data_IF_197297504335
#
_entry.id   IF_197297504335
#
_cell.length_a   1.000
_cell.length_b   1.000
_cell.length_c   1.000
_cell.angle_alpha   90.00
_cell.angle_beta   90.00
_cell.angle_gamma   90.00
#
_symmetry.space_group_name_H-M   'P 1'
#
loop_
_entity.id
_entity.type
_entity.pdbx_description
1 polymer ?
#
# COMPACT_ATOMS: atom_id res chain seq x y z
N UNK A 1 -2.97 -15.05 -1.06
CA UNK A 1 -4.01 -13.96 -2.23
C UNK A 1 -5.47 -14.76 -2.59
N UNK A 2 -6.40 -14.16 -2.54
CA UNK A 2 -7.85 -15.04 -2.50
C UNK A 2 -8.13 -13.93 -4.00
N UNK A 3 -8.10 -14.77 -4.91
CA UNK A 3 -8.69 -14.14 -6.92
C UNK A 3 -9.58 -13.70 -6.36
N UNK A 4 -10.03 -12.06 -6.58
CA UNK A 4 -11.31 -11.83 -7.00
C UNK A 4 -12.26 -11.95 -8.51
N UNK A 5 -12.79 -13.03 -8.17
CA UNK A 5 -13.71 -13.90 -9.04
C UNK A 5 -14.67 -12.97 -9.64
N UNK A 6 -14.35 -12.38 -10.46
CA UNK A 6 -15.32 -11.28 -11.37
C UNK A 6 -16.66 -11.62 -11.81
N UNK A 7 -17.41 -11.83 -10.48
CA UNK A 7 -18.67 -12.28 -10.56
C UNK A 7 -19.99 -11.60 -10.86
N UNK A 8 -19.76 -10.29 -10.84
CA UNK A 8 -20.48 -8.81 -11.32
C UNK A 8 -20.94 -8.74 -12.64
N UNK A 9 -20.21 -8.57 -13.31
CA UNK A 9 -19.87 -7.97 -14.39
C UNK A 9 -20.62 -8.79 -15.62
N UNK A 10 -20.51 -10.60 -14.96
CA UNK A 10 -21.44 -11.44 -15.87
C UNK A 10 -23.14 -11.85 -15.64
N UNK A 11 -23.28 -11.56 -14.56
CA UNK A 11 -24.68 -11.74 -14.59
C UNK A 11 -25.56 -10.95 -15.45
N UNK A 12 -24.93 -9.22 -15.39
CA UNK A 12 -26.13 -8.53 -16.34
C UNK A 12 -25.52 -8.54 -17.85
N UNK A 13 -24.94 -9.65 -18.44
CA UNK A 13 -24.31 -9.70 -19.72
C UNK A 13 -25.15 -11.02 -20.31
N UNK A 14 -25.44 -12.05 -19.46
CA UNK A 14 -26.22 -13.37 -19.75
C UNK A 14 -27.68 -12.94 -20.32
N UNK A 15 -28.20 -12.21 -19.68
CA UNK A 15 -29.31 -11.93 -20.43
C UNK A 15 -29.77 -11.46 -21.74
N UNK A 16 -28.60 -10.79 -22.59
CA UNK A 16 -28.33 -10.64 -23.80
C UNK A 16 -27.97 -11.57 -24.64
N UNK A 17 -26.86 -12.67 -23.82
CA UNK A 17 -26.55 -13.38 -24.86
C UNK A 17 -27.00 -14.63 -24.63
N UNK A 18 -27.87 -15.06 -23.80
CA UNK A 18 -28.69 -16.00 -24.19
C UNK A 18 -29.96 -15.79 -25.34
N UNK A 19 -30.59 -14.74 -26.12
CA UNK A 19 -31.32 -14.52 -27.03
C UNK A 19 -30.42 -15.01 -28.45
N UNK A 20 -29.09 -14.37 -28.33
CA UNK A 20 -28.04 -14.14 -29.55
C UNK A 20 -27.90 -15.71 -29.60
N UNK A 21 -27.45 -16.79 -28.59
CA UNK A 21 -27.20 -17.94 -28.77
C UNK A 21 -28.34 -18.87 -29.26
N UNK A 22 -29.45 -18.15 -28.98
CA UNK A 22 -31.03 -18.90 -29.49
C UNK A 22 -31.37 -18.79 -31.01
N UNK A 23 -31.30 -17.86 -31.49
CA UNK A 23 -31.52 -17.23 -33.07
C UNK A 23 -32.70 -16.53 -32.58
N UNK A 24 -33.22 -16.53 -31.33
CA UNK A 24 -34.11 -15.45 -30.80
C UNK A 24 -34.41 -14.24 -31.46
N UNK A 25 -35.29 -12.72 -31.56
CA UNK A 25 -35.52 -12.10 -32.36
C UNK A 25 -35.14 -11.05 -30.98
N UNK A 26 -34.10 -10.29 -30.59
CA UNK A 26 -33.95 -9.45 -29.20
C UNK A 26 -34.75 -7.95 -29.73
N UNK A 27 -35.84 -8.41 -28.60
CA UNK A 27 -36.86 -7.38 -28.36
C UNK A 27 -35.94 -5.98 -28.54
N UNK A 28 -37.24 -4.92 -28.91
CA UNK A 28 -36.50 -3.57 -29.40
C UNK A 28 -36.49 -2.80 -27.64
N UNK A 29 -36.79 -3.19 -26.57
CA UNK A 29 -36.35 -2.90 -25.57
C UNK A 29 -34.73 -3.36 -25.19
N UNK A 30 -35.04 -4.42 -25.22
CA UNK A 30 -33.10 -4.84 -24.99
C UNK A 30 -32.55 -3.87 -25.40
N UNK A 31 -32.91 -3.42 -26.71
CA UNK A 31 -31.89 -2.73 -27.57
C UNK A 31 -31.78 -1.56 -27.73
N UNK A 32 -32.81 -0.70 -27.04
CA UNK A 32 -32.94 0.59 -26.79
C UNK A 32 -31.90 0.82 -25.16
N UNK A 33 -32.17 -0.39 -24.35
CA UNK A 33 -31.09 -0.46 -23.02
C UNK A 33 -29.55 -0.46 -23.33
N UNK A 34 -29.22 -1.72 -24.43
CA UNK A 34 -28.06 -1.68 -24.84
C UNK A 34 -27.39 -0.27 -25.77
N UNK A 35 -28.01 0.11 -26.36
CA UNK A 35 -28.05 1.73 -26.60
C UNK A 35 -27.63 2.72 -25.70
N UNK A 36 -28.30 2.83 -24.77
CA UNK A 36 -28.40 3.86 -23.93
C UNK A 36 -27.22 3.40 -22.86
N UNK A 37 -27.18 1.82 -22.93
CA UNK A 37 -25.32 1.68 -21.96
C UNK A 37 -24.32 2.11 -22.67
N UNK A 38 -24.71 2.07 -24.16
CA UNK A 38 -23.11 2.18 -24.65
C UNK A 38 -22.89 3.63 -24.61
N UNK A 39 -24.25 4.57 -24.75
CA UNK A 39 -24.01 5.86 -24.75
C UNK A 39 -23.38 6.31 -23.52
N UNK A 40 -24.05 5.37 -22.30
CA UNK A 40 -23.34 6.36 -21.00
C UNK A 40 -21.55 6.06 -20.77
N UNK A 41 -20.91 4.94 -21.45
CA UNK A 41 -20.34 4.20 -21.32
C UNK A 41 -18.98 5.15 -22.74
N UNK A 42 -19.65 5.90 -23.32
CA UNK A 42 -19.10 6.67 -24.30
C UNK A 42 -18.50 7.95 -23.81
N UNK A 43 -20.00 8.65 -23.09
CA UNK A 43 -19.97 9.62 -22.28
C UNK A 43 -18.92 9.90 -21.25
N UNK A 44 -18.62 8.23 -19.98
CA UNK A 44 -17.66 8.69 -19.12
C UNK A 44 -16.39 8.76 -19.87
N UNK A 45 -16.30 8.02 -20.82
CA UNK A 45 -15.00 7.27 -21.49
C UNK A 45 -14.38 8.98 -21.80
N UNK A 46 -15.18 9.66 -22.39
CA UNK A 46 -14.64 11.23 -22.98
C UNK A 46 -14.78 12.12 -21.85
N UNK A 47 -15.93 11.86 -20.89
CA UNK A 47 -15.61 13.13 -19.79
C UNK A 47 -14.89 13.33 -18.76
N UNK A 48 -14.33 11.45 -18.53
CA UNK A 48 -13.37 11.01 -17.63
C UNK A 48 -11.61 10.34 -18.46
N UNK A 49 -11.65 10.96 -19.22
CA UNK A 49 -10.07 10.18 -20.46
C UNK A 49 -9.16 10.01 -19.70
N UNK A 50 -8.82 11.21 -19.21
CA UNK A 50 -7.81 10.96 -18.18
C UNK A 50 -7.77 10.27 -17.02
N UNK A 51 -8.57 10.53 -16.17
CA UNK A 51 -8.95 9.20 -14.97
C UNK A 51 -8.94 7.83 -15.48
N UNK A 52 -9.48 7.52 -16.80
CA UNK A 52 -9.79 6.74 -17.38
C UNK A 52 -8.54 5.73 -18.04
N UNK A 53 -7.38 6.49 -18.27
CA UNK A 53 -6.37 6.17 -18.92
C UNK A 53 -5.38 5.96 -17.76
N UNK A 54 -5.69 6.83 -16.98
CA UNK A 54 -4.25 6.56 -15.29
C UNK A 54 -4.65 5.43 -14.73
N UNK A 55 -6.18 5.38 -14.67
CA UNK A 55 -6.73 4.14 -13.81
C UNK A 55 -6.80 2.76 -14.73
N UNK A 56 -6.69 2.68 -16.05
CA UNK A 56 -5.81 1.55 -16.75
C UNK A 56 -4.94 1.06 -16.78
N UNK A 57 -3.52 2.09 -17.03
CA UNK A 57 -2.36 1.70 -16.86
C UNK A 57 -2.06 0.87 -15.39
N UNK A 58 -2.52 1.81 -13.86
CA UNK A 58 -2.42 1.14 -13.04
C UNK A 58 -3.37 -0.06 -12.83
N UNK A 59 -4.32 -0.96 -13.09
CA UNK A 59 -4.98 -2.32 -13.43
C UNK A 59 -4.09 -3.23 -14.14
N UNK A 60 -3.37 -2.55 -15.20
CA UNK A 60 -2.69 -3.24 -16.23
C UNK A 60 -1.42 -3.75 -16.00
N UNK A 61 -0.94 -2.59 -14.85
CA UNK A 61 0.58 -2.77 -14.39
C UNK A 61 0.45 -3.36 -13.21
N UNK A 62 -0.48 -3.81 -12.37
CA UNK A 62 -0.76 -4.69 -11.42
C UNK A 62 -0.52 -3.92 -10.13
N UNK A 63 -0.79 -2.43 -10.24
CA UNK A 63 -0.61 -1.78 -9.39
C UNK A 63 -2.02 -0.96 -8.81
N UNK A 64 -3.05 -1.27 -9.26
CA UNK A 64 -4.56 -0.89 -8.72
C UNK A 64 -4.78 -1.47 -7.43
N UNK A 65 -5.02 -0.93 -6.32
CA UNK A 65 -5.73 -1.26 -5.30
C UNK A 65 -7.28 -1.72 -6.04
N UNK A 66 -8.21 -2.75 -4.80
CA UNK A 66 -9.31 -3.31 -4.67
C UNK A 66 -10.50 -1.75 -5.01
N UNK A 67 -9.91 -0.90 -4.61
CA UNK A 67 -10.78 0.68 -4.59
C UNK A 67 -10.41 1.34 -6.38
N UNK A 68 -9.24 1.01 -6.63
CA UNK A 68 -8.87 1.74 -7.80
C UNK A 68 -9.28 1.17 -9.19
N UNK A 69 -9.34 -0.49 -8.86
CA UNK A 69 -10.27 -1.07 -9.82
C UNK A 69 -11.72 -0.98 -9.91
N UNK A 70 -12.35 -0.65 -8.91
CA UNK A 70 -13.73 -0.42 -8.47
C UNK A 70 -14.31 0.83 -9.16
N UNK A 71 -13.42 2.05 -9.02
CA UNK A 71 -13.81 3.04 -9.71
C UNK A 71 -12.94 2.77 -11.39
N UNK A 72 -12.66 2.54 -11.47
CA UNK A 72 -12.17 1.59 -13.48
C UNK A 72 -13.17 1.08 -13.74
N UNK A 73 -13.66 0.42 -12.92
CA UNK A 73 -15.41 -0.43 -14.06
C UNK A 73 -15.98 0.81 -13.55
N UNK A 74 -16.18 1.45 -12.80
CA UNK A 74 -17.49 2.57 -12.75
C UNK A 74 -17.35 3.24 -14.06
N UNK A 75 -16.38 3.60 -14.12
CA UNK A 75 -15.64 4.30 -15.75
C UNK A 75 -16.46 3.88 -17.20
N UNK A 76 -15.65 2.55 -16.73
CA UNK A 76 -16.20 1.51 -18.03
C UNK A 76 -17.65 0.87 -18.15
N UNK A 77 -18.32 0.92 -17.21
CA UNK A 77 -19.88 0.38 -17.08
C UNK A 77 -20.80 1.64 -16.93
N UNK A 78 -20.34 2.57 -17.41
CA UNK A 78 -21.41 3.82 -17.50
C UNK A 78 -22.01 4.07 -16.33
N UNK A 79 -20.97 3.78 -14.96
CA UNK A 79 -21.84 4.50 -13.88
C UNK A 79 -21.89 5.89 -13.81
N UNK A 80 -22.35 6.86 -13.16
CA UNK A 80 -22.41 7.99 -12.72
C UNK A 80 -21.36 8.25 -11.82
N UNK A 81 -20.49 8.94 -12.21
CA UNK A 81 -19.11 9.30 -11.17
C UNK A 81 -19.97 10.22 -10.23
N UNK A 82 -19.49 10.54 -9.16
CA UNK A 82 -19.88 11.63 -7.84
C UNK A 82 -18.54 12.21 -8.22
N UNK A 83 -18.48 13.91 -7.14
CA UNK A 83 -17.77 14.28 -6.83
C UNK A 83 -16.65 13.64 -6.34
N UNK A 84 -17.16 12.85 -4.81
CA UNK A 84 -16.67 12.12 -3.54
C UNK A 84 -15.70 10.99 -4.41
N UNK A 85 -15.88 10.27 -5.91
CA UNK A 85 -15.81 9.40 -6.46
C UNK A 85 -14.46 10.19 -7.67
N UNK A 86 -14.51 11.16 -7.75
CA UNK A 86 -13.60 11.74 -8.62
C UNK A 86 -12.63 12.55 -7.66
N UNK A 87 -12.45 12.85 -6.46
CA UNK A 87 -11.62 13.76 -5.53
C UNK A 87 -11.08 12.06 -4.87
N UNK A 88 -11.55 11.36 -5.12
CA UNK A 88 -10.94 10.02 -4.32
C UNK A 88 -9.72 9.14 -5.46
N UNK A 89 -10.45 9.42 -7.07
CA UNK A 89 -9.39 8.96 -8.13
C UNK A 89 -8.48 9.67 -8.41
N UNK A 90 -8.53 10.84 -7.75
CA UNK A 90 -7.39 11.99 -8.18
C UNK A 90 -6.22 11.86 -7.02
N UNK A 91 -6.99 11.20 -6.20
CA UNK A 91 -5.80 10.95 -4.79
C UNK A 91 -5.48 9.93 -5.02
N UNK A 92 -6.00 9.20 -5.65
CA UNK A 92 -5.11 7.37 -6.41
C UNK A 92 -4.09 7.59 -7.33
N UNK A 93 -4.57 8.64 -8.41
CA UNK A 93 -3.59 9.36 -9.12
C UNK A 93 -2.11 9.63 -8.58
N UNK A 94 -2.47 11.02 -8.09
CA UNK A 94 -0.93 11.41 -6.96
C UNK A 94 -0.39 10.85 -6.44
N UNK A 95 -1.01 9.82 -5.76
CA UNK A 95 -0.27 8.48 -4.62
C UNK A 95 0.49 8.14 -5.50
N UNK A 96 0.51 7.75 -7.56
CA UNK A 96 1.07 6.74 -8.44
C UNK A 96 1.77 7.42 -9.12
N UNK A 97 1.75 9.31 -8.63
CA UNK A 97 2.83 9.70 -9.80
C UNK A 97 4.52 8.92 -9.73
N UNK A 98 5.15 9.05 -10.23
CA UNK A 98 6.52 8.66 -10.13
C UNK A 98 7.53 9.05 -8.81
N UNK A 99 7.30 10.19 -8.91
CA UNK A 99 7.58 11.22 -7.81
C UNK A 99 7.08 10.48 -6.42
N UNK A 100 5.74 10.77 -6.14
CA UNK A 100 5.15 10.12 -4.51
C UNK A 100 5.54 8.59 -4.55
N UNK A 101 5.49 7.55 -5.50
CA UNK A 101 6.32 6.58 -5.34
C UNK A 101 7.44 6.71 -5.10
N UNK A 102 8.53 7.25 -5.61
CA UNK A 102 9.98 7.53 -5.59
C UNK A 102 10.23 7.73 -3.96
N UNK A 103 9.55 8.91 -3.66
CA UNK A 103 9.53 9.05 -2.00
C UNK A 103 9.26 8.10 -0.80
N UNK A 104 8.41 7.74 -1.55
CA UNK A 104 7.82 6.47 -0.71
C UNK A 104 8.62 5.53 -0.47
N UNK A 105 9.12 4.80 -1.62
CA UNK A 105 10.68 4.02 -1.70
C UNK A 105 11.60 4.54 -0.55
N UNK A 106 12.03 5.85 -0.84
CA UNK A 106 13.18 6.02 -0.16
C UNK A 106 12.97 6.18 1.69
N UNK A 107 11.25 6.47 1.57
CA UNK A 107 10.98 6.60 3.24
C UNK A 107 11.27 5.12 3.50
N UNK A 108 10.76 4.20 2.74
CA UNK A 108 10.87 2.94 3.25
C UNK A 108 12.28 2.04 3.60
N UNK A 109 13.28 2.51 2.68
CA UNK A 109 14.32 2.09 3.05
C UNK A 109 15.29 3.01 4.33
N UNK A 110 14.72 3.59 4.45
CA UNK A 110 15.19 4.72 5.59
C UNK A 110 14.47 4.27 6.86
N UNK A 111 13.57 3.83 6.77
CA UNK A 111 13.21 3.31 7.74
C UNK A 111 13.39 1.67 8.01
N UNK A 112 13.35 0.66 7.13
CA UNK A 112 14.26 -0.79 7.05
C UNK A 112 15.87 -0.27 7.65
N UNK A 113 16.42 0.87 7.06
CA UNK A 113 17.75 0.79 7.63
C UNK A 113 18.26 1.35 9.11
N UNK A 114 16.92 1.97 9.81
CA UNK A 114 16.68 2.26 11.09
C UNK A 114 16.37 1.48 11.72
N UNK A 115 15.28 0.25 11.28
CA UNK A 115 15.10 -0.88 11.99
C UNK A 115 16.37 -1.37 12.44
N UNK A 116 16.97 -1.86 11.50
CA UNK A 116 18.65 -2.80 10.96
C UNK A 116 19.63 -2.38 12.36
N UNK A 117 19.70 -0.56 12.39
CA UNK A 117 20.26 0.13 13.17
C UNK A 117 20.12 -0.57 14.56
N UNK A 118 18.58 -0.72 15.26
CA UNK A 118 18.11 -0.64 16.95
C UNK A 118 18.52 -2.02 17.08
N UNK A 119 18.31 -2.55 16.08
CA UNK A 119 18.72 -4.44 16.10
C UNK A 119 20.12 -4.40 16.02
N UNK A 120 20.87 -4.07 15.66
CA UNK A 120 22.58 -3.96 15.88
C UNK A 120 22.68 -3.65 17.25
N UNK A 121 21.96 -2.30 17.56
CA UNK A 121 22.24 -1.50 18.76
C UNK A 121 21.57 -2.74 20.17
N UNK A 122 20.83 -3.41 20.09
CA UNK A 122 20.37 -4.51 20.94
C UNK A 122 21.57 -5.48 21.55
N UNK A 123 21.92 -5.94 20.39
CA UNK A 123 23.12 -7.11 20.43
C UNK A 123 24.24 -6.66 21.08
N UNK A 124 24.89 -5.22 20.67
CA UNK A 124 25.82 -4.89 21.47
C UNK A 124 25.72 -3.95 22.88
N UNK A 125 23.75 -3.86 23.26
CA UNK A 125 24.00 -4.01 24.82
C UNK A 125 23.62 -4.81 26.28
N UNK A 126 24.28 -6.01 25.78
CA UNK A 126 24.07 -7.26 26.55
C UNK A 126 23.32 -6.85 27.64
N UNK A 127 21.65 -7.03 27.10
CA UNK A 127 21.03 -7.47 28.17
C UNK A 127 20.34 -8.76 28.50
N UNK A 128 19.77 -8.25 29.50
CA UNK A 128 18.84 -10.25 29.75
C UNK A 128 17.98 -10.96 28.68
N UNK A 129 18.03 -12.06 29.08
CA UNK A 129 16.99 -12.86 27.93
C UNK A 129 15.96 -12.42 27.65
N UNK A 130 15.20 -12.33 28.62
CA UNK A 130 13.95 -11.87 28.21
C UNK A 130 13.54 -10.31 28.12
N UNK A 131 14.34 -9.37 28.01
CA UNK A 131 14.32 -8.46 27.56
C UNK A 131 14.85 -7.96 26.05
N UNK A 132 15.69 -8.50 25.99
CA UNK A 132 16.32 -9.22 24.34
C UNK A 132 15.44 -9.84 23.30
N UNK A 133 14.98 -10.99 23.96
CA UNK A 133 13.81 -11.87 22.94
C UNK A 133 12.60 -10.77 23.20
N UNK A 134 11.44 -9.78 24.24
CA UNK A 134 10.59 -9.05 23.86
C UNK A 134 11.07 -8.07 22.79
N UNK A 135 12.52 -7.32 23.10
CA UNK A 135 12.75 -6.08 21.87
C UNK A 135 12.73 -6.92 20.44
N UNK A 136 13.22 -8.33 20.30
CA UNK A 136 13.39 -8.85 19.28
C UNK A 136 11.89 -9.22 18.60
N UNK A 137 10.85 -9.53 19.30
CA UNK A 137 9.47 -9.91 18.47
C UNK A 137 9.36 -8.19 18.35
N UNK A 138 9.17 -7.50 19.32
CA UNK A 138 8.89 -6.16 18.63
C UNK A 138 9.33 -5.45 17.70
N UNK A 139 10.92 -5.57 17.66
CA UNK A 139 11.28 -5.49 15.74
C UNK A 139 10.91 -6.37 14.84
N UNK A 140 10.73 -7.57 14.99
CA UNK A 140 10.27 -8.58 13.92
C UNK A 140 9.09 -7.94 13.60
N UNK A 141 7.89 -7.45 14.36
CA UNK A 141 7.05 -7.20 14.09
C UNK A 141 6.92 -5.87 13.22
N UNK A 142 7.72 -4.88 13.63
CA UNK A 142 7.97 -3.61 12.90
C UNK A 142 8.39 -3.78 11.97
N UNK A 143 9.69 -4.58 11.58
CA UNK A 143 10.53 -4.82 10.27
C UNK A 143 9.37 -5.22 8.98
N UNK A 144 8.09 -6.79 9.64
CA UNK A 144 6.89 -7.27 8.91
C UNK A 144 5.95 -5.83 8.16
N UNK A 145 5.60 -4.99 9.07
CA UNK A 145 5.27 -3.78 8.98
C UNK A 145 5.45 -3.10 7.72
N UNK A 146 7.13 -2.76 7.91
CA UNK A 146 7.13 -1.61 6.90
C UNK A 146 7.59 -2.57 5.52
N UNK A 147 7.65 -3.98 5.90
CA UNK A 147 7.61 -4.87 4.50
C UNK A 147 6.14 -4.67 3.75
N UNK A 148 4.69 -4.72 4.54
CA UNK A 148 3.95 -5.07 3.97
C UNK A 148 3.19 -3.78 3.82
N UNK A 149 3.20 -2.91 4.80
CA UNK A 149 2.44 -1.24 4.19
C UNK A 149 3.74 -0.28 3.77
N UNK A 150 5.28 -0.24 3.77
CA UNK A 150 6.17 0.45 3.52
C UNK A 150 6.02 1.92 4.48
N UNK A 151 5.14 1.60 5.26
CA UNK A 151 5.61 2.79 6.36
C UNK A 151 4.67 2.26 8.14
N UNK A 152 5.24 2.86 9.09
CA UNK A 152 4.86 2.86 10.40
C UNK A 152 3.84 3.64 10.79
N UNK A 153 3.28 3.44 12.05
CA UNK A 153 2.37 4.86 12.70
C UNK A 153 3.32 5.72 13.92
N UNK A 154 2.56 6.71 13.87
CA UNK A 154 3.56 7.90 14.24
C UNK A 154 3.93 6.73 15.93
N UNK A 155 2.74 6.48 16.65
CA UNK A 155 3.35 5.79 17.99
C UNK A 155 4.31 4.33 17.51
N UNK A 156 4.50 3.92 16.85
CA UNK A 156 5.50 3.00 16.68
C UNK A 156 6.66 3.39 15.96
N UNK A 157 6.70 4.53 15.37
CA UNK A 157 7.81 5.61 14.89
C UNK A 157 8.78 6.15 16.73
N UNK A 158 7.83 6.25 17.01
CA UNK A 158 8.08 7.24 18.66
C UNK A 158 8.65 5.88 19.32
N UNK A 159 8.34 4.73 19.49
CA UNK A 159 8.59 3.37 20.24
C UNK A 159 10.16 3.33 19.50
N UNK A 160 10.21 2.97 18.24
CA UNK A 160 11.41 2.40 17.62
C UNK A 160 12.54 3.54 18.22
N UNK A 161 11.90 5.32 18.25
CA UNK A 161 13.08 5.91 18.35
C UNK A 161 13.87 5.73 19.74
N UNK A 162 12.75 6.09 20.77
CA UNK A 162 13.16 5.47 22.51
C UNK A 162 13.67 4.29 22.19
N UNK A 163 13.34 3.36 21.66
CA UNK A 163 14.30 2.16 21.63
C UNK A 163 16.02 2.46 21.02
N UNK A 164 15.63 2.89 20.23
CA UNK A 164 17.50 3.30 19.82
C UNK A 164 17.72 4.52 20.56
N UNK A 165 17.55 5.04 21.12
CA UNK A 165 18.33 6.25 22.05
C UNK A 165 19.05 5.58 23.28
N UNK A 166 17.69 4.79 23.82
CA UNK A 166 18.13 3.56 25.24
C UNK A 166 19.44 2.79 25.22
N UNK A 167 19.64 2.51 23.63
CA UNK A 167 20.48 1.08 23.23
C UNK A 167 21.85 2.10 23.05
N UNK A 168 21.32 3.15 22.35
CA UNK A 168 22.86 4.00 22.28
C UNK A 168 23.22 4.68 23.48
N UNK A 169 22.16 4.66 24.62
CA UNK A 169 23.09 5.52 25.79
C UNK A 169 23.82 4.50 26.44
N UNK A 170 23.06 2.96 26.58
CA UNK A 170 23.75 1.82 27.21
C UNK A 170 25.07 1.90 26.43
N UNK A 171 24.98 1.51 25.03
CA UNK A 171 26.70 1.52 24.54
C UNK A 171 27.83 2.43 24.95
N UNK A 172 27.22 3.41 24.97
CA UNK A 172 28.12 5.17 25.45
C UNK A 172 28.32 4.55 27.08
N UNK A 173 27.63 4.10 27.83
CA UNK A 173 28.03 3.87 28.95
C UNK A 173 29.37 2.43 29.18
N UNK A 174 28.72 1.53 28.49
CA UNK A 174 29.65 0.55 28.42
C UNK A 174 31.18 1.04 27.67
N UNK A 175 31.39 1.76 26.83
CA UNK A 175 32.10 2.59 26.22
C UNK A 175 33.21 3.07 27.46
N UNK A 176 32.56 4.44 28.11
CA UNK A 176 33.33 4.91 29.11
C UNK A 176 33.91 3.78 30.19
N UNK A 177 32.70 3.19 30.13
CA UNK A 177 33.57 2.15 31.33
C UNK A 177 34.50 1.44 31.29
N UNK A 178 34.99 0.87 30.39
CA UNK A 178 36.45 0.46 29.64
C UNK A 178 37.13 1.28 28.96
N UNK A 179 36.83 2.53 28.15
CA UNK A 179 37.90 3.77 28.89
C UNK A 179 38.32 3.83 30.43
N UNK A 180 37.35 4.06 31.16
CA UNK A 180 37.94 4.21 32.12
C UNK A 180 39.23 3.32 32.68
N UNK A 181 38.83 1.69 32.66
CA UNK A 181 39.09 0.79 33.29
C UNK A 181 40.62 1.21 32.62
N UNK A 182 40.59 1.31 31.25
CA UNK A 182 41.93 1.20 30.26
C UNK A 182 42.97 2.07 31.02
N UNK A 183 42.40 3.25 31.16
CA UNK A 183 43.23 4.12 31.55
C UNK A 183 43.22 4.37 33.30
N UNK A 184 42.86 3.94 33.67
CA UNK A 184 43.16 3.45 35.56
C UNK A 184 44.01 1.99 35.40
N UNK A 185 44.39 1.25 34.69
CA UNK A 185 45.47 0.13 34.27
C UNK A 185 47.03 0.71 34.06
N UNK A 186 46.60 1.83 33.48
CA UNK A 186 47.65 2.30 32.50
C UNK A 186 48.25 2.97 33.69
N UNK A 187 47.85 3.23 34.60
CA UNK A 187 48.08 4.73 35.24
C UNK A 187 49.04 3.67 36.49
N UNK A 188 49.11 2.29 36.62
CA UNK A 188 49.45 1.42 37.97
C UNK A 188 50.92 0.60 36.94
#
# INVERSE_FOLDING_TARGET
>A
MRAIKPKIVIKKAIPILNPLLNNKPVSKEVLEDVKRSQEKIAYNKKTYSKEHRELKFLVETKRADNFAISMYVAIISGRKITDKMLTSIHKIMKRNTPEEREKKRLETERLYFKVNLVKEALYKCNYDEYYESRSEDFLGSITEQVRDKGNLSPKQKLALNKMYKRFLKKIAESAWLVLFFVVYLSVK
#
